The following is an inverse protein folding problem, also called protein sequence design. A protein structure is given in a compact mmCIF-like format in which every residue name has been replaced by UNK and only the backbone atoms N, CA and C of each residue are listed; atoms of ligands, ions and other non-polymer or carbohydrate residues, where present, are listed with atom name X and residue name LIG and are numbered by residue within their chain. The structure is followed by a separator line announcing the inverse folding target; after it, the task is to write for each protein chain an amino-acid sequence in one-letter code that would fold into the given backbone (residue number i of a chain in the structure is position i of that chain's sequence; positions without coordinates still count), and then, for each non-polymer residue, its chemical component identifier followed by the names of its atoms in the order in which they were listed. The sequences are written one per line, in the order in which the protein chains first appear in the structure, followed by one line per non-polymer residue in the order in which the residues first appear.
data_IF_807660839376
#
_entry.id   IF_807660839376
#
_cell.length_a   1.000
_cell.length_b   1.000
_cell.length_c   1.000
_cell.angle_alpha   90.00
_cell.angle_beta   90.00
_cell.angle_gamma   90.00
#
_symmetry.space_group_name_H-M   'P 1'
#
loop_
_entity.id
_entity.type
_entity.pdbx_description
1 polymer ?
#
# COMPACT_ATOMS: atom_id res chain seq x y z
N UNK A 1 -10.39 6.04 34.62
CA UNK A 1 -9.63 5.34 33.48
C UNK A 1 -10.52 4.01 33.22
N UNK A 2 -11.14 4.09 32.26
CA UNK A 2 -12.03 2.76 31.79
C UNK A 2 -10.79 1.94 31.06
N UNK A 3 -11.25 0.78 31.94
CA UNK A 3 -10.59 -0.60 31.43
C UNK A 3 -10.46 -0.86 30.27
N UNK A 4 -9.02 -0.52 29.66
CA UNK A 4 -8.76 -1.46 28.37
C UNK A 4 -9.02 -2.48 28.22
N UNK A 5 -9.71 -3.66 27.65
CA UNK A 5 -10.00 -4.38 27.55
C UNK A 5 -8.66 -5.72 26.89
N UNK A 6 -7.86 -6.29 27.37
CA UNK A 6 -6.65 -7.33 27.37
C UNK A 6 -6.41 -7.40 25.82
N UNK A 7 -7.56 -7.63 24.98
CA UNK A 7 -8.04 -7.55 23.55
C UNK A 7 -7.45 -6.27 22.78
N UNK A 8 -7.78 -5.60 23.43
CA UNK A 8 -7.91 -4.33 22.61
C UNK A 8 -6.23 -3.57 22.88
N UNK A 9 -5.71 -3.68 24.06
CA UNK A 9 -4.21 -3.34 23.92
C UNK A 9 -3.13 -4.16 23.25
N UNK A 10 -3.38 -6.23 23.15
CA UNK A 10 -3.00 -6.25 21.98
C UNK A 10 -3.30 -6.31 20.69
N UNK A 11 -3.79 -5.69 20.04
CA UNK A 11 -4.34 -5.09 18.70
C UNK A 11 -3.83 -3.61 18.69
N UNK A 12 -3.51 -2.98 19.93
CA UNK A 12 -2.86 -1.99 19.21
C UNK A 12 -1.28 -2.27 19.55
N UNK A 13 -0.71 -3.24 20.02
CA UNK A 13 0.96 -3.28 20.12
C UNK A 13 0.90 -4.28 19.33
N UNK A 14 0.00 -4.40 18.20
CA UNK A 14 0.67 -5.08 17.13
C UNK A 14 0.50 -4.15 15.57
N UNK A 15 -0.50 -3.27 15.83
CA UNK A 15 -0.65 -2.35 15.08
C UNK A 15 0.85 -1.19 15.23
N UNK A 16 0.91 -0.91 16.22
CA UNK A 16 2.05 -0.36 16.84
C UNK A 16 3.23 -0.60 16.26
N UNK A 17 3.74 -2.12 16.00
CA UNK A 17 4.49 -2.81 15.07
C UNK A 17 4.52 -2.16 13.82
N UNK A 18 3.09 -2.74 13.40
CA UNK A 18 2.96 -2.45 11.70
C UNK A 18 3.38 -1.26 11.70
N UNK A 19 3.00 0.00 12.34
CA UNK A 19 3.28 1.47 11.66
C UNK A 19 4.78 1.74 11.94
N UNK A 20 5.63 0.68 12.57
CA UNK A 20 7.10 1.13 12.55
C UNK A 20 7.85 0.45 11.34
N UNK A 21 7.02 -0.45 10.49
CA UNK A 21 7.42 -0.67 8.91
C UNK A 21 7.30 0.70 7.94
N UNK A 22 6.73 1.34 8.49
CA UNK A 22 6.90 3.19 7.87
C UNK A 22 8.44 3.37 7.68
N UNK A 23 9.08 2.92 8.47
CA UNK A 23 10.53 3.57 8.35
C UNK A 23 11.69 2.37 7.46
N UNK A 24 10.89 1.02 7.12
CA UNK A 24 11.94 0.29 6.24
C UNK A 24 11.27 0.62 5.21
N UNK A 25 9.69 0.73 4.99
CA UNK A 25 9.20 0.95 3.66
C UNK A 25 9.90 1.86 2.96
N UNK A 26 10.47 3.47 3.84
CA UNK A 26 11.20 4.82 3.00
C UNK A 26 12.15 3.98 2.89
N UNK A 27 13.15 3.27 3.50
CA UNK A 27 14.50 2.41 2.73
C UNK A 27 14.16 1.79 1.78
N UNK A 28 13.65 0.89 1.57
CA UNK A 28 12.59 0.03 0.38
C UNK A 28 12.59 1.03 -0.85
N UNK A 29 11.79 1.91 -0.63
CA UNK A 29 11.05 3.22 -1.81
C UNK A 29 12.50 4.23 -2.20
N UNK A 30 13.40 4.98 -1.26
CA UNK A 30 14.81 5.49 -1.60
C UNK A 30 15.23 4.54 -2.40
N UNK A 31 15.88 2.82 -2.19
CA UNK A 31 16.60 2.26 -3.17
C UNK A 31 15.62 1.92 -4.32
N UNK A 32 14.84 2.01 -4.34
CA UNK A 32 13.80 1.51 -5.73
C UNK A 32 13.51 2.86 -6.37
N UNK A 33 13.47 3.75 -5.70
CA UNK A 33 13.65 5.40 -6.88
C UNK A 33 15.24 5.61 -7.18
N UNK A 34 16.31 5.28 -6.78
CA UNK A 34 17.33 5.18 -7.25
C UNK A 34 17.67 4.04 -8.19
N UNK A 35 17.01 2.76 -7.99
CA UNK A 35 17.20 1.61 -8.88
C UNK A 35 16.41 2.20 -10.80
N UNK A 36 15.22 2.87 -10.36
CA UNK A 36 14.31 3.57 -11.48
C UNK A 36 15.14 4.63 -12.14
N UNK A 37 15.82 5.40 -11.44
CA UNK A 37 16.75 6.29 -12.14
C UNK A 37 17.50 5.90 -13.04
N UNK A 38 18.45 4.55 -11.86
CA UNK A 38 19.25 4.17 -12.79
C UNK A 38 18.92 3.63 -14.07
N UNK A 39 18.36 2.88 -13.90
CA UNK A 39 17.43 2.17 -15.25
C UNK A 39 17.08 3.22 -16.14
N UNK A 40 16.43 3.68 -16.00
CA UNK A 40 15.95 5.16 -17.08
C UNK A 40 17.00 5.82 -17.72
N UNK A 41 18.52 6.63 -16.96
CA UNK A 41 19.75 6.88 -17.62
C UNK A 41 20.33 5.87 -18.18
N UNK A 42 19.99 4.24 -17.81
CA UNK A 42 21.10 3.28 -18.68
C UNK A 42 20.14 2.83 -19.48
N UNK A 43 18.75 3.27 -19.68
CA UNK A 43 18.29 2.92 -20.79
C UNK A 43 17.92 0.93 -20.49
N UNK A 44 18.24 0.67 -19.42
CA UNK A 44 18.34 -0.48 -19.10
C UNK A 44 16.98 -1.37 -18.81
N UNK A 45 15.91 -1.24 -19.64
CA UNK A 45 14.62 -1.24 -19.29
C UNK A 45 13.78 -1.56 -20.61
N UNK A 46 12.71 -2.64 -20.33
CA UNK A 46 11.79 -2.57 -21.88
C UNK A 46 10.76 -1.02 -22.24
N UNK A 47 11.84 -1.07 -23.11
CA UNK A 47 11.31 0.65 -23.91
C UNK A 47 9.84 0.29 -24.51
N UNK A 48 9.80 -0.44 -25.16
CA UNK A 48 8.60 -1.17 -25.57
C UNK A 48 6.97 -0.96 -24.79
N UNK A 49 7.46 -1.69 -23.94
CA UNK A 49 6.40 -1.22 -22.49
C UNK A 49 6.26 0.45 -22.08
N UNK A 50 7.46 0.82 -21.57
CA UNK A 50 7.23 2.13 -21.34
C UNK A 50 7.49 3.22 -21.97
N UNK A 51 7.54 3.18 -23.35
CA UNK A 51 7.84 3.93 -23.93
C UNK A 51 6.82 4.69 -24.93
N UNK A 52 5.60 3.23 -25.04
CA UNK A 52 4.98 3.23 -26.10
C UNK A 52 3.20 4.30 -25.56
N UNK A 53 3.87 5.17 -24.78
CA UNK A 53 2.57 6.11 -24.30
C UNK A 53 2.30 6.67 -23.01
N UNK A 54 3.77 6.48 -22.24
CA UNK A 54 3.82 7.23 -20.86
C UNK A 54 4.76 8.34 -21.14
N UNK A 55 4.43 9.34 -20.40
CA UNK A 55 5.11 10.95 -20.21
C UNK A 55 6.12 10.40 -19.21
N UNK A 56 6.00 9.70 -18.29
CA UNK A 56 6.97 9.95 -16.79
C UNK A 56 7.76 8.50 -16.77
N UNK A 57 8.37 7.86 -17.75
CA UNK A 57 8.86 6.94 -17.72
C UNK A 57 9.66 6.39 -16.31
N UNK A 58 10.20 7.28 -15.56
CA UNK A 58 10.89 6.68 -14.52
C UNK A 58 10.10 6.49 -13.60
N UNK A 59 9.09 7.16 -13.69
CA UNK A 59 8.13 7.05 -12.04
C UNK A 59 7.32 5.74 -12.59
N UNK A 60 6.97 5.26 -13.64
CA UNK A 60 6.61 4.06 -14.03
C UNK A 60 7.69 3.14 -13.52
N UNK A 61 8.56 2.97 -13.77
CA UNK A 61 9.28 2.20 -13.43
C UNK A 61 9.66 2.07 -12.24
N UNK A 62 9.65 3.06 -10.78
CA UNK A 62 9.71 3.15 -9.77
C UNK A 62 7.88 2.21 -9.47
N UNK A 63 6.99 2.52 -10.06
CA UNK A 63 5.98 1.96 -9.71
C UNK A 63 5.80 0.26 -9.78
N UNK A 64 6.63 0.32 -10.93
CA UNK A 64 6.73 -1.36 -11.48
C UNK A 64 7.75 -2.01 -10.23
N UNK A 65 8.87 -1.42 -10.00
CA UNK A 65 9.97 -2.02 -8.81
C UNK A 65 9.20 -2.17 -7.61
N UNK A 66 7.97 -1.14 -7.49
CA UNK A 66 7.21 -1.54 -6.27
C UNK A 66 6.64 -2.56 -5.90
N UNK A 67 5.37 -2.87 -7.11
CA UNK A 67 4.49 -3.70 -7.24
C UNK A 67 5.30 -5.14 -7.22
N UNK A 68 6.42 -5.15 -7.51
CA UNK A 68 7.16 -6.10 -7.70
C UNK A 68 8.44 -6.81 -6.54
N UNK A 69 8.56 -5.59 -5.79
CA UNK A 69 9.63 -5.84 -4.84
C UNK A 69 8.69 -4.75 -3.27
N UNK A 70 8.36 -4.30 -3.37
CA UNK A 70 8.02 -2.79 -2.20
C UNK A 70 6.59 -3.90 -1.35
N UNK A 71 5.68 -3.99 -2.30
CA UNK A 71 4.48 -4.52 -1.70
C UNK A 71 4.87 -5.93 -1.44
N UNK A 72 4.79 -6.95 -2.37
CA UNK A 72 5.58 -8.38 -1.54
C UNK A 72 5.78 -8.42 -0.19
N UNK A 73 7.43 -7.79 -0.04
CA UNK A 73 8.35 -7.60 1.02
C UNK A 73 7.27 -6.62 2.09
N UNK A 74 6.85 -6.05 1.84
CA UNK A 74 6.00 -4.76 2.94
C UNK A 74 4.45 -6.22 2.98
N UNK A 75 3.92 -6.83 2.59
CA UNK A 75 2.66 -7.52 2.74
C UNK A 75 3.17 -8.64 3.47
N UNK A 76 4.56 -9.21 3.08
CA UNK A 76 5.14 -10.74 4.16
C UNK A 76 5.69 -10.58 5.52
N UNK A 77 6.15 -9.09 5.50
CA UNK A 77 6.22 -8.58 6.80
C UNK A 77 4.80 -8.11 7.67
N UNK A 78 3.97 -7.49 7.17
CA UNK A 78 2.46 -7.13 7.73
C UNK A 78 1.99 -8.41 8.09
N UNK A 79 1.72 -9.52 7.43
CA UNK A 79 1.46 -10.70 7.64
C UNK A 79 2.18 -11.71 8.86
N UNK A 80 3.58 -11.17 9.04
CA UNK A 80 3.93 -11.96 10.08
C UNK A 80 3.86 -10.94 11.48
N UNK A 81 3.95 -10.14 11.13
CA UNK A 81 3.80 -8.83 12.30
C UNK A 81 2.23 -9.56 12.67
N UNK A 82 1.26 -9.40 12.05
CA UNK A 82 -0.16 -9.80 12.54
C UNK A 82 -0.53 -10.82 12.59
N UNK A 83 0.47 -12.21 12.85
CA UNK A 83 0.20 -13.77 12.79
C UNK A 83 -0.59 -13.47 14.16
N UNK A 84 -1.54 -14.19 14.52
CA UNK A 84 -2.10 -14.58 16.18
C UNK A 84 -3.19 -13.04 15.88
N UNK A 85 -3.60 -12.06 14.79
CA UNK A 85 -4.23 -11.03 15.38
C UNK A 85 -5.76 -10.93 15.63
N UNK A 86 -5.97 -10.59 16.65
CA UNK A 86 -7.22 -10.75 17.63
C UNK A 86 -8.24 -10.14 16.65
N UNK A 87 -9.18 -10.80 15.49
CA UNK A 87 -10.14 -9.42 15.17
C UNK A 87 -11.31 -9.65 16.15
N UNK A 88 -11.21 -8.74 15.80
CA UNK A 88 -12.85 -7.88 16.78
C UNK A 88 -14.05 -8.19 16.05
N UNK A 89 -14.57 -9.04 17.18
CA UNK A 89 -16.04 -9.62 16.46
C UNK A 89 -17.39 -8.50 16.60
N UNK A 90 -17.68 -8.69 15.32
CA UNK A 90 -18.82 -7.71 15.15
C UNK A 90 -20.34 -8.01 14.86
N UNK A 91 -21.71 -7.89 14.57
CA UNK A 91 -22.80 -8.10 14.62
C UNK A 91 -22.47 -8.72 12.81
N UNK A 92 -23.06 -9.83 12.27
CA UNK A 92 -23.28 -10.13 10.99
C UNK A 92 -22.93 -8.90 10.09
N UNK A 93 -24.48 -8.03 10.09
CA UNK A 93 -24.48 -7.33 9.20
C UNK A 93 -23.49 -6.06 8.96
N UNK A 94 -23.16 -6.10 9.97
CA UNK A 94 -21.50 -5.07 10.20
C UNK A 94 -20.55 -5.67 9.58
N UNK A 95 -20.24 -6.58 9.90
CA UNK A 95 -19.07 -7.77 8.85
C UNK A 95 -19.59 -7.22 7.80
N UNK A 96 -20.68 -7.46 7.08
CA UNK A 96 -20.86 -7.44 5.04
C UNK A 96 -20.20 -6.34 4.93
N UNK A 97 -20.91 -5.06 5.70
CA UNK A 97 -20.67 -3.45 5.34
C UNK A 97 -19.48 -3.09 5.23
N UNK A 98 -18.62 -3.78 6.68
CA UNK A 98 -16.85 -3.73 6.61
C UNK A 98 -16.13 -4.36 5.22
N UNK A 99 -16.65 -5.87 5.00
CA UNK A 99 -15.95 -6.31 3.85
C UNK A 99 -16.22 -6.24 3.14
N UNK A 100 -17.58 -5.10 2.11
CA UNK A 100 -18.10 -4.76 1.10
C UNK A 100 -16.90 -3.26 1.06
N UNK A 101 -16.99 -2.49 2.37
CA UNK A 101 -16.21 -1.20 2.26
C UNK A 101 -14.78 -1.79 1.93
N UNK A 102 -14.22 -2.82 2.45
CA UNK A 102 -13.13 -2.84 2.65
C UNK A 102 -12.77 -3.55 1.24
N UNK A 103 -13.18 -4.47 0.49
CA UNK A 103 -12.98 -4.40 -0.74
C UNK A 103 -12.50 -3.49 -1.72
N UNK A 104 -14.23 -2.29 -1.92
CA UNK A 104 -13.68 -1.11 -2.54
C UNK A 104 -12.17 -0.62 -2.02
N UNK A 105 -12.51 0.37 -0.88
CA UNK A 105 -10.89 0.70 -0.34
C UNK A 105 -9.59 0.39 -0.64
N UNK A 106 -9.66 -1.00 -0.34
CA UNK A 106 -8.25 -1.89 -0.10
C UNK A 106 -8.35 -1.73 -1.98
N UNK A 107 -8.79 -1.90 -2.56
CA UNK A 107 -8.56 -2.50 -4.31
C UNK A 107 -8.36 -0.99 -4.45
N UNK A 108 -8.91 -0.02 -4.33
CA UNK A 108 -8.50 1.53 -4.76
C UNK A 108 -7.23 2.27 -4.54
N UNK A 109 -6.56 1.75 -3.60
CA UNK A 109 -5.62 1.97 -2.54
C UNK A 109 -4.64 1.05 -3.28
N UNK A 110 -4.66 -0.56 -3.51
CA UNK A 110 -3.60 -1.35 -4.23
C UNK A 110 -3.77 -0.52 -5.57
N UNK A 111 -4.70 0.02 -6.43
CA UNK A 111 -4.64 0.76 -7.91
C UNK A 111 -4.51 2.07 -8.10
N UNK A 112 -4.14 2.93 -6.98
CA UNK A 112 -4.18 4.21 -6.61
C UNK A 112 -2.72 4.72 -6.92
N UNK A 113 -1.38 4.11 -7.02
CA UNK A 113 0.16 4.54 -8.03
C UNK A 113 -0.25 4.23 -9.37
N UNK A 114 -1.33 3.40 -10.00
CA UNK A 114 -1.51 3.28 -11.42
C UNK A 114 -2.42 4.59 -11.79
N UNK A 115 -3.37 4.49 -11.05
CA UNK A 115 -4.71 5.71 -10.97
C UNK A 115 -3.96 7.11 -11.26
N UNK A 116 -3.10 7.44 -10.02
CA UNK A 116 -2.29 8.73 -10.38
C UNK A 116 -1.37 8.84 -11.81
N UNK A 117 -1.01 7.73 -11.93
CA UNK A 117 0.14 7.96 -13.39
C UNK A 117 -0.59 8.09 -14.35
N UNK A 118 -1.99 7.77 -14.91
CA UNK A 118 -2.77 7.38 -16.18
C UNK A 118 -3.55 8.50 -15.68
N UNK A 119 -4.33 9.01 -14.86
CA UNK A 119 -5.39 10.37 -15.37
C UNK A 119 -4.90 11.49 -14.65
N UNK A 120 -3.68 11.04 -13.78
CA UNK A 120 -3.43 12.21 -13.16
C UNK A 120 -2.45 13.89 -13.13
N UNK A 121 -2.14 13.26 -14.55
CA UNK A 121 -1.42 14.18 -15.34
C UNK A 121 -2.88 15.24 -16.19
N UNK A 122 -3.58 14.50 -16.37
CA UNK A 122 -4.89 15.17 -16.90
C UNK A 122 -5.82 15.83 -15.44
N UNK A 123 -5.91 15.47 -14.04
CA UNK A 123 -6.55 15.64 -13.22
C UNK A 123 -7.06 16.98 -13.24
N UNK A 124 -8.16 17.39 -12.44
CA UNK A 124 -7.88 19.46 -11.95
C UNK A 124 -7.54 19.16 -10.37
N UNK A 125 -7.13 20.20 -9.90
CA UNK A 125 -7.04 20.33 -8.48
C UNK A 125 -5.86 19.66 -8.23
N UNK A 126 -5.95 19.52 -6.52
CA UNK A 126 -5.43 18.83 -5.89
C UNK A 126 -4.79 17.17 -6.92
N UNK A 127 -5.64 16.22 -7.62
CA UNK A 127 -5.10 15.09 -8.30
C UNK A 127 -4.05 15.66 -8.94
N UNK A 128 -4.03 16.61 -9.83
CA UNK A 128 -2.76 17.14 -10.92
C UNK A 128 -1.37 17.48 -9.97
N UNK A 129 -1.51 17.85 -8.93
CA UNK A 129 -1.06 18.25 -7.63
C UNK A 129 -0.07 17.04 -7.42
N UNK A 130 -0.76 15.95 -6.62
CA UNK A 130 0.00 14.92 -6.27
C UNK A 130 0.74 14.16 -7.75
N UNK A 131 0.11 14.16 -8.49
CA UNK A 131 0.31 13.78 -9.85
C UNK A 131 2.21 14.49 -9.90
N UNK A 132 2.08 15.87 -9.78
CA UNK A 132 3.37 16.70 -10.22
C UNK A 132 4.37 16.54 -9.12
N UNK A 133 3.54 16.03 -7.51
CA UNK A 133 4.72 15.78 -6.38
C UNK A 133 5.37 14.51 -6.69
N UNK A 134 4.65 13.63 -6.92
CA UNK A 134 5.19 12.20 -7.39
C UNK A 134 6.27 11.81 -9.00
N UNK A 135 5.62 12.79 -9.96
CA UNK A 135 6.80 12.62 -11.45
C UNK A 135 7.59 13.78 -11.38
N UNK A 136 7.71 14.60 -10.84
CA UNK A 136 8.44 16.06 -11.06
C UNK A 136 9.66 16.15 -10.63
N UNK A 137 10.00 15.14 -9.28
CA UNK A 137 11.49 14.73 -9.23
C UNK A 137 11.28 13.74 -8.19
N UNK A 138 12.66 13.36 -8.27
CA UNK A 138 13.21 12.54 -7.38
C UNK A 138 12.33 11.90 -5.58
N UNK A 139 12.53 13.14 -5.39
CA UNK A 139 12.38 13.01 -3.54
C UNK A 139 10.79 12.77 -3.42
N UNK A 140 10.35 13.52 -4.64
CA UNK A 140 8.94 13.58 -4.68
C UNK A 140 8.13 12.10 -4.89
N UNK A 141 8.73 11.47 -5.52
CA UNK A 141 8.72 9.83 -6.11
C UNK A 141 9.30 9.55 -4.81
N UNK A 142 10.00 9.58 -3.92
CA UNK A 142 10.11 8.71 -3.08
C UNK A 142 9.31 8.74 -1.92
N UNK A 143 8.56 10.01 -1.61
CA UNK A 143 8.03 10.35 -0.29
C UNK A 143 6.65 10.04 -0.71
N UNK A 144 6.33 10.38 -2.18
CA UNK A 144 4.51 9.88 -2.46
C UNK A 144 4.83 8.40 -2.70
N UNK A 145 5.62 8.09 -2.96
CA UNK A 145 5.78 6.50 -3.29
C UNK A 145 5.98 5.45 -2.44
N UNK A 146 6.25 5.69 -1.52
CA UNK A 146 6.82 5.38 -0.18
C UNK A 146 5.38 5.50 0.85
N UNK A 147 4.58 6.53 0.49
CA UNK A 147 3.10 5.97 0.90
C UNK A 147 2.33 5.64 0.50
N UNK A 148 2.36 5.58 -0.80
CA UNK A 148 1.34 4.58 -1.96
C UNK A 148 2.22 3.45 -1.53
N UNK A 149 3.02 2.90 -1.61
CA UNK A 149 3.65 1.16 -1.31
C UNK A 149 3.34 1.00 0.10
N UNK A 150 3.65 2.07 1.15
CA UNK A 150 3.00 1.51 2.02
C UNK A 150 1.29 1.21 2.54
N UNK A 151 0.72 2.15 1.86
CA UNK A 151 -0.74 1.60 1.94
C UNK A 151 -0.70 0.84 0.60
N UNK A 152 -0.69 0.94 -0.27
CA UNK A 152 -0.85 -0.47 -0.93
C UNK A 152 -0.81 -1.77 -0.36
N UNK A 153 0.37 -1.81 0.16
CA UNK A 153 0.71 -3.14 0.95
C UNK A 153 -0.70 -3.35 2.35
N UNK A 154 -0.66 -2.69 2.57
CA UNK A 154 -1.85 -2.64 4.21
C UNK A 154 -3.02 -2.64 3.38
N UNK A 155 -3.52 -2.24 2.19
CA UNK A 155 -4.96 -2.61 1.50
C UNK A 155 -5.03 -4.33 1.22
N UNK A 156 -3.55 -4.47 0.73
CA UNK A 156 -3.39 -6.31 0.37
C UNK A 156 -3.55 -7.16 1.47
N UNK A 157 -2.98 -6.59 2.63
CA UNK A 157 -3.16 -7.21 3.51
C UNK A 157 -4.54 -7.44 4.47
N UNK A 158 -5.04 -6.15 4.42
CA UNK A 158 -6.50 -6.41 4.80
C UNK A 158 -7.49 -6.55 3.42
N UNK A 159 -7.20 -6.44 2.48
CA UNK A 159 -8.36 -7.66 1.45
C UNK A 159 -7.84 -8.28 1.52
N UNK A 160 -6.58 -9.31 1.76
CA UNK A 160 -6.13 -10.94 1.59
C UNK A 160 -6.45 -11.55 2.82
N UNK A 161 -6.39 -11.26 3.85
CA UNK A 161 -6.13 -11.56 4.89
C UNK A 161 -7.00 -11.02 6.51
N UNK A 162 -7.26 -9.85 6.05
CA UNK A 162 -7.95 -8.99 7.18
C UNK A 162 -9.36 -8.81 7.21
N UNK A 163 -10.45 -9.05 5.87
CA UNK A 163 -11.26 -9.41 5.18
C UNK A 163 -11.91 -10.38 5.34
N UNK A 164 -11.05 -11.42 5.13
CA UNK A 164 -11.69 -12.48 5.04
C UNK A 164 -11.69 -13.28 6.70
N UNK A 165 -10.98 -12.68 7.46
CA UNK A 165 -10.85 -12.93 9.29
C UNK A 165 -11.85 -12.60 9.85
N UNK A 166 -12.76 -10.98 9.09
CA UNK A 166 -13.89 -10.62 9.66
C UNK A 166 -14.92 -11.00 8.85
N UNK A 167 -14.95 -11.27 8.05
CA UNK A 167 -16.57 -11.97 7.09
C UNK A 167 -16.20 -13.61 7.99
N UNK A 168 -15.66 -14.32 8.20
CA UNK A 168 -15.61 -15.44 8.10
C UNK A 168 -14.60 -15.81 9.42
N UNK A 169 -15.20 -15.49 10.69
CA UNK A 169 -14.49 -16.13 11.82
C UNK A 169 -14.45 -17.40 12.21
N UNK A 170 -13.41 -17.99 12.88
CA UNK A 170 -13.42 -18.86 13.47
C UNK A 170 -13.91 -19.35 14.29
N UNK A 171 -14.64 -20.53 14.45
CA UNK A 171 -15.98 -21.22 15.24
C UNK A 171 -14.51 -21.33 16.67
N UNK A 172 -15.20 -20.82 17.86
CA UNK A 172 -14.71 -20.82 19.01
C UNK A 172 -14.25 -19.07 19.00
N UNK A 173 -14.24 -17.91 18.35
CA UNK A 173 -13.91 -16.51 18.43
C UNK A 173 -14.57 -15.84 19.74
N UNK A 174 -15.57 -16.62 20.56
CA UNK A 174 -16.87 -16.07 21.08
C UNK A 174 -15.78 -15.61 22.93
#
# INVERSE_FOLDING_TARGET
MSGMTDGQQLRNAQWGKVSRLFKPAMIISAALTASAETFYRTGAYPRAIFEAGSTDVRTWLYVALMYLIALPVLFLWMRRLLAGYPMPWNPPLKRWLLGAFSLILCSGMIVLPVIVLTVGGSAAGRGRGLYQLFTGNLFGTFLVGTVLAYGAALGAWLLFIGTPKLLFPKLGSR
#
